data_IF_344222012281
#
_entry.id   IF_344222012281
#
_cell.length_a   1.000
_cell.length_b   1.000
_cell.length_c   1.000
_cell.angle_alpha   90.00
_cell.angle_beta   90.00
_cell.angle_gamma   90.00
#
_symmetry.space_group_name_H-M   'P 1'
#
loop_
_entity.id
_entity.type
_entity.pdbx_description
1 polymer ?
#
# COMPACT_ATOMS: atom_id res chain seq x y z
N UNK A 1 1.12 14.60 5.58
CA UNK A 1 1.47 14.17 4.02
C UNK A 1 0.53 14.77 3.16
N UNK A 2 1.02 15.54 2.07
CA UNK A 2 -0.19 15.99 1.39
C UNK A 2 -0.15 15.76 -0.56
N UNK A 3 0.31 14.72 -0.50
CA UNK A 3 1.20 14.50 -2.11
C UNK A 3 0.69 12.70 -2.28
N UNK A 4 0.13 12.56 -3.18
CA UNK A 4 -0.76 11.14 -3.27
C UNK A 4 0.23 11.33 -5.04
N UNK A 5 0.77 10.24 -5.45
CA UNK A 5 0.77 10.11 -6.89
C UNK A 5 0.69 9.20 -7.84
N UNK A 6 0.05 8.64 -8.22
CA UNK A 6 -0.40 7.82 -9.24
C UNK A 6 0.15 7.76 -10.27
N UNK A 7 1.12 6.13 -10.48
CA UNK A 7 1.52 5.78 -11.12
C UNK A 7 1.01 4.93 -11.90
N UNK A 8 1.59 4.53 -13.16
CA UNK A 8 2.09 3.79 -14.50
C UNK A 8 3.28 3.06 -14.26
N UNK A 9 3.29 1.76 -13.27
CA UNK A 9 4.69 0.78 -13.46
C UNK A 9 5.14 0.66 -14.84
N UNK A 10 6.24 0.48 -14.76
CA UNK A 10 6.85 -0.07 -16.01
C UNK A 10 6.97 -1.39 -16.03
N UNK A 11 7.08 -1.97 -17.39
CA UNK A 11 7.19 -3.48 -17.67
C UNK A 11 8.33 -4.23 -16.96
N UNK A 12 9.12 -3.61 -16.55
CA UNK A 12 10.11 -4.00 -15.84
C UNK A 12 9.84 -3.85 -14.34
N UNK A 13 9.58 -2.94 -13.70
CA UNK A 13 8.90 -2.97 -12.41
C UNK A 13 7.70 -4.09 -12.08
N UNK A 14 6.56 -3.88 -13.15
CA UNK A 14 5.72 -5.45 -13.06
C UNK A 14 5.98 -6.90 -13.10
N UNK A 15 7.67 -6.94 -13.55
CA UNK A 15 8.29 -8.09 -13.23
C UNK A 15 8.76 -8.25 -12.06
N UNK A 16 9.37 -7.18 -11.26
CA UNK A 16 10.74 -7.61 -10.92
C UNK A 16 10.25 -7.31 -8.99
N UNK A 17 9.23 -6.44 -9.05
CA UNK A 17 8.86 -5.85 -7.51
C UNK A 17 7.38 -4.87 -8.31
N UNK A 18 6.54 -5.52 -8.64
CA UNK A 18 5.01 -5.36 -8.55
C UNK A 18 4.72 -4.67 -6.84
N UNK A 19 4.43 -3.66 -6.91
CA UNK A 19 3.09 -3.20 -5.14
C UNK A 19 1.73 -2.22 -5.90
N UNK A 20 0.75 -3.05 -4.79
CA UNK A 20 -0.01 -2.09 -5.02
C UNK A 20 -0.04 -0.55 -4.70
N UNK A 21 0.78 -0.11 -4.13
CA UNK A 21 1.15 1.42 -3.65
C UNK A 21 2.39 0.96 -2.38
N UNK A 22 2.81 1.89 -2.07
CA UNK A 22 4.02 2.34 -1.25
C UNK A 22 3.83 3.84 -0.77
N UNK A 23 4.52 3.96 0.49
CA UNK A 23 4.92 5.25 1.67
C UNK A 23 5.94 5.35 1.02
N UNK A 24 6.42 6.66 0.37
CA UNK A 24 7.84 7.07 0.95
C UNK A 24 8.26 8.43 1.78
N UNK A 25 8.69 8.29 2.49
CA UNK A 25 9.24 8.93 3.95
C UNK A 25 9.45 10.70 2.97
N UNK A 26 10.21 10.49 2.57
CA UNK A 26 10.49 11.51 1.84
C UNK A 26 10.85 11.30 0.34
N UNK A 27 10.23 12.23 -0.43
CA UNK A 27 9.63 12.15 -2.35
C UNK A 27 10.23 14.01 -2.66
N UNK A 28 10.76 13.85 -3.73
CA UNK A 28 11.30 15.13 -4.55
C UNK A 28 10.22 14.90 -5.86
N UNK A 29 8.92 15.47 -5.94
CA UNK A 29 8.21 15.32 -7.33
C UNK A 29 8.67 16.88 -8.21
N UNK A 30 8.73 15.74 -9.40
CA UNK A 30 9.63 17.02 -10.35
C UNK A 30 8.96 16.75 -11.57
N UNK A 31 8.78 18.29 -12.81
CA UNK A 31 7.91 17.71 -13.73
C UNK A 31 9.60 16.84 -14.65
N UNK A 32 9.08 16.81 -16.52
CA UNK A 32 10.49 16.38 -17.21
C UNK A 32 11.35 17.08 -17.30
N UNK A 33 11.26 18.93 -17.07
CA UNK A 33 12.31 20.01 -16.94
C UNK A 33 12.51 20.47 -16.00
N UNK A 34 12.54 19.42 -14.88
CA UNK A 34 13.24 19.01 -13.58
C UNK A 34 12.69 20.74 -12.41
N UNK A 35 11.01 21.09 -13.06
CA UNK A 35 10.46 21.74 -11.91
C UNK A 35 10.10 21.43 -11.10
N UNK A 36 10.15 21.54 -9.72
CA UNK A 36 9.96 20.96 -8.63
C UNK A 36 8.53 21.18 -8.15
N UNK A 37 7.73 20.32 -7.98
CA UNK A 37 6.18 19.90 -8.00
C UNK A 37 5.74 20.05 -6.51
N UNK A 38 6.46 19.11 -5.67
CA UNK A 38 5.80 18.42 -4.57
C UNK A 38 7.20 18.27 -3.90
N UNK A 39 7.29 18.42 -2.65
CA UNK A 39 8.42 17.76 -1.93
C UNK A 39 7.58 17.07 -0.13
N UNK A 40 8.40 16.46 0.37
CA UNK A 40 8.17 15.76 1.99
C UNK A 40 7.51 14.02 1.74
N UNK A 41 7.03 13.98 2.44
CA UNK A 41 6.27 12.07 2.60
C UNK A 41 4.98 12.25 1.31
N UNK A 42 4.86 10.86 0.39
CA UNK A 42 4.73 10.82 -0.48
C UNK A 42 3.75 9.22 -0.15
N UNK A 43 2.76 9.22 -0.64
CA UNK A 43 2.05 7.56 -1.24
C UNK A 43 2.02 7.41 -2.33
N UNK A 44 2.66 6.72 -2.76
CA UNK A 44 2.48 6.30 -4.70
C UNK A 44 1.10 5.23 -4.84
N UNK A 45 0.43 5.46 -5.31
CA UNK A 45 -0.76 4.33 -5.85
C UNK A 45 -0.47 3.52 -7.57
N UNK A 46 0.24 2.38 -7.95
CA UNK A 46 0.60 1.64 -8.79
C UNK A 46 -0.44 1.07 -9.64
N UNK A 47 -0.78 1.62 -10.98
CA UNK A 47 -2.10 1.65 -11.65
C UNK A 47 -2.24 0.23 -12.29
N UNK A 48 -2.86 -0.49 -12.29
CA UNK A 48 -3.32 -2.14 -12.59
C UNK A 48 -3.86 -2.59 -13.76
N UNK A 49 -3.18 -2.98 -14.63
CA UNK A 49 -3.87 -3.85 -15.67
C UNK A 49 -4.97 -4.56 -15.60
N UNK A 50 -6.86 -4.29 -15.58
CA UNK A 50 -7.90 -5.01 -15.20
C UNK A 50 -7.70 -6.37 -16.08
N UNK A 51 -7.95 -7.33 -16.20
CA UNK A 51 -8.54 -8.24 -16.81
C UNK A 51 -6.84 -8.98 -17.69
N UNK A 52 -5.87 -8.65 -16.70
CA UNK A 52 -5.16 -9.61 -16.46
C UNK A 52 -4.83 -10.20 -15.47
N UNK A 53 -4.54 -11.78 -15.44
CA UNK A 53 -4.28 -12.94 -14.43
C UNK A 53 -2.69 -12.57 -13.72
N UNK A 54 -2.45 -12.28 -12.79
CA UNK A 54 -1.00 -12.44 -11.58
C UNK A 54 -1.20 -13.95 -11.67
N UNK A 55 -0.07 -14.21 -11.59
CA UNK A 55 0.73 -15.75 -11.73
C UNK A 55 1.59 -15.75 -10.19
N UNK A 56 1.02 -16.50 -9.39
CA UNK A 56 2.04 -16.81 -8.10
C UNK A 56 2.11 -18.31 -8.38
N UNK A 57 3.63 -18.78 -7.51
CA UNK A 57 4.21 -20.23 -7.13
C UNK A 57 2.86 -21.05 -6.30
N UNK A 58 2.90 -21.94 -6.26
CA UNK A 58 2.34 -22.60 -5.00
C UNK A 58 2.54 -22.45 -3.72
N UNK A 59 3.86 -22.71 -3.82
CA UNK A 59 4.83 -22.84 -2.74
C UNK A 59 4.80 -21.30 -1.98
N UNK A 60 3.91 -20.98 -1.25
CA UNK A 60 3.66 -19.80 -0.30
C UNK A 60 4.64 -19.52 0.80
N UNK A 61 5.25 -18.83 1.19
CA UNK A 61 5.16 -18.58 2.88
C UNK A 61 3.84 -18.12 3.62
N UNK A 62 4.12 -17.78 5.16
CA UNK A 62 3.21 -17.38 6.10
C UNK A 62 2.39 -16.01 5.55
N UNK A 63 3.64 -15.03 4.78
CA UNK A 63 3.36 -13.75 4.79
C UNK A 63 2.79 -13.68 2.89
N UNK A 64 2.89 -14.41 2.15
CA UNK A 64 2.35 -14.50 1.07
C UNK A 64 0.77 -15.51 0.59
N UNK A 65 0.57 -16.25 1.38
CA UNK A 65 -0.49 -17.09 2.01
C UNK A 65 -1.35 -16.36 2.73
N UNK A 66 -1.35 -15.39 3.71
CA UNK A 66 -2.19 -14.35 4.08
C UNK A 66 -2.29 -13.28 3.44
N UNK A 67 -1.55 -12.88 2.32
CA UNK A 67 -1.62 -11.78 1.37
C UNK A 67 -3.23 -12.49 0.20
N UNK A 68 -2.70 -13.63 -0.09
CA UNK A 68 -3.00 -14.72 -1.21
C UNK A 68 -4.79 -14.23 -0.36
N UNK A 69 -5.52 -14.79 0.91
CA UNK A 69 -6.15 -14.37 1.46
C UNK A 69 -6.64 -13.41 1.26
N UNK A 70 -5.90 -12.36 2.01
CA UNK A 70 -6.36 -10.96 1.38
C UNK A 70 -6.94 -10.49 -0.02
N UNK A 71 -6.22 -10.92 -0.86
CA UNK A 71 -6.47 -10.97 -2.44
C UNK A 71 -8.05 -11.64 -2.76
N UNK A 72 -8.18 -12.66 -1.80
CA UNK A 72 -9.80 -13.30 -1.96
C UNK A 72 -10.42 -12.92 -1.77
N UNK A 73 -10.47 -12.07 -0.52
CA UNK A 73 -11.42 -10.95 0.43
C UNK A 73 -11.47 -9.60 -0.08
N UNK A 74 -10.89 -9.38 -0.75
CA UNK A 74 -10.43 -8.11 -1.95
C UNK A 74 -11.87 -8.19 -2.90
N UNK A 75 -11.76 -9.45 -3.59
CA UNK A 75 -12.37 -9.95 -4.44
C UNK A 75 -12.08 -10.17 -5.65
N UNK A 76 -11.02 -10.81 -5.68
CA UNK A 76 -9.96 -11.32 -6.79
C UNK A 76 -10.27 -12.88 -7.21
N UNK A 77 -10.30 -13.15 -8.64
CA UNK A 77 -10.65 -15.03 -8.29
C UNK A 77 -9.13 -14.87 -8.49
N UNK A 78 -9.09 -16.28 -7.35
CA UNK A 78 -8.11 -16.71 -7.25
C UNK A 78 -8.22 -18.04 -7.36
N UNK A 79 -7.89 -18.71 -8.59
CA UNK A 79 -7.69 -20.54 -9.11
C UNK A 79 -6.52 -20.64 -9.12
N UNK A 80 -6.69 -22.28 -8.15
CA UNK A 80 -5.57 -23.08 -8.63
C UNK A 80 -5.04 -23.90 -9.82
N UNK A 81 -4.12 -23.53 -10.40
CA UNK A 81 -3.59 -24.58 -11.78
C UNK A 81 -2.16 -25.13 -11.18
N UNK A 82 -2.50 -25.94 -11.00
CA UNK A 82 -1.19 -27.28 -10.64
C UNK A 82 -0.47 -26.42 -10.03
N UNK A 83 0.86 -26.03 -10.07
CA UNK A 83 1.85 -25.59 -8.99
C UNK A 83 1.64 -23.92 -9.36
N UNK A 84 0.59 -23.29 -9.97
CA UNK A 84 0.49 -21.87 -9.51
C UNK A 84 -0.65 -21.35 -9.55
N UNK A 85 -1.34 -20.31 -9.00
CA UNK A 85 -1.99 -19.77 -8.61
C UNK A 85 -2.55 -18.41 -9.87
N UNK A 86 -3.66 -18.47 -10.62
CA UNK A 86 -3.74 -17.69 -11.23
C UNK A 86 -4.95 -16.83 -10.71
N UNK A 87 -4.39 -15.13 -10.44
CA UNK A 87 -5.55 -14.69 -9.71
C UNK A 87 -5.79 -13.43 -10.84
N UNK A 88 -7.27 -13.13 -11.06
CA UNK A 88 -7.61 -12.43 -11.97
C UNK A 88 -8.43 -11.24 -11.58
N UNK A 89 -7.82 -10.21 -11.94
CA UNK A 89 -7.89 -8.84 -11.45
C UNK A 89 -9.32 -8.14 -12.02
N UNK A 90 -9.97 -8.08 -11.26
CA UNK A 90 -11.77 -6.99 -12.11
C UNK A 90 -10.78 -6.01 -11.74
N UNK A 91 -12.07 -5.01 -12.38
CA UNK A 91 -12.21 -3.35 -11.96
C UNK A 91 -12.41 -3.15 -10.43
N UNK A 92 -13.61 -4.01 -9.78
CA UNK A 92 -14.21 -4.31 -8.42
C UNK A 92 -12.85 -4.59 -7.66
N UNK A 93 -12.52 -5.54 -7.87
CA UNK A 93 -11.41 -6.00 -6.87
C UNK A 93 -10.09 -5.30 -6.57
N UNK A 94 -9.66 -4.85 -7.84
CA UNK A 94 -8.75 -3.89 -8.19
C UNK A 94 -8.51 -2.23 -7.38
N UNK A 95 -10.21 -1.61 -7.08
CA UNK A 95 -10.21 -0.69 -6.47
C UNK A 95 -10.42 -1.14 -4.75
N UNK A 96 -11.06 -2.04 -4.26
CA UNK A 96 -11.02 -2.81 -3.43
C UNK A 96 -9.52 -2.94 -2.37
N UNK A 97 -8.88 -4.13 -3.47
CA UNK A 97 -7.44 -3.23 -2.79
C UNK A 97 -6.66 -1.85 -2.89
N UNK A 98 -6.55 -1.63 -3.81
CA UNK A 98 -5.82 -0.22 -4.22
C UNK A 98 -6.21 0.90 -3.05
N UNK A 99 -7.77 0.96 -2.90
CA UNK A 99 -8.25 1.81 -2.23
C UNK A 99 -9.18 2.19 -1.02
N UNK A 100 -9.27 0.79 -0.53
CA UNK A 100 -9.90 0.27 0.91
C UNK A 100 -8.74 -0.39 1.44
N UNK A 101 -7.27 -0.96 0.91
CA UNK A 101 -6.75 -1.69 1.56
C UNK A 101 -5.56 -0.77 1.39
N UNK A 102 -5.17 -0.93 0.26
CA UNK A 102 -3.59 -0.25 0.24
C UNK A 102 -3.46 0.70 0.56
N UNK A 103 -4.39 1.52 0.06
CA UNK A 103 -4.45 3.11 0.50
C UNK A 103 -3.97 2.96 2.26
N UNK A 104 -5.02 2.72 2.94
CA UNK A 104 -4.94 2.83 4.15
C UNK A 104 -4.22 2.17 4.88
N UNK A 105 -3.35 0.98 4.11
CA UNK A 105 -2.01 0.44 4.83
C UNK A 105 -1.14 1.43 4.75
N UNK A 106 -0.76 2.00 3.63
CA UNK A 106 0.08 2.98 3.46
C UNK A 106 0.07 4.13 4.37
N UNK A 107 -1.14 4.57 4.38
CA UNK A 107 -1.61 5.66 5.61
C UNK A 107 -1.63 5.10 6.67
N UNK A 108 -1.63 3.65 7.34
CA UNK A 108 -0.73 3.27 8.37
C UNK A 108 0.48 3.49 8.67
N UNK A 109 1.30 3.47 7.50
CA UNK A 109 2.82 3.32 8.05
C UNK A 109 3.14 4.43 8.54
N UNK A 110 2.54 5.40 7.33
CA UNK A 110 2.73 7.07 7.90
C UNK A 110 2.67 7.86 9.69
N UNK A 111 1.17 7.01 9.84
CA UNK A 111 0.28 7.18 11.20
C UNK A 111 1.92 6.99 12.12
N UNK A 112 2.10 5.60 11.84
CA UNK A 112 3.64 5.03 12.69
C UNK A 112 4.67 5.76 13.02
N UNK A 113 4.73 6.10 11.65
CA UNK A 113 6.06 7.07 11.70
C UNK A 113 5.54 8.57 12.54
N UNK A 114 4.87 9.23 12.13
CA UNK A 114 4.36 10.50 12.41
C UNK A 114 4.36 10.37 14.10
N UNK A 115 3.57 9.38 15.03
CA UNK A 115 3.40 9.03 16.26
C UNK A 115 4.95 8.82 16.95
N UNK A 116 6.02 8.08 15.87
CA UNK A 116 7.19 7.80 16.55
C UNK A 116 8.44 8.50 16.01
N UNK A 117 8.62 8.96 15.37
CA UNK A 117 9.50 10.53 14.66
C UNK A 117 8.85 11.45 14.48
N UNK A 118 8.03 12.06 14.02
CA UNK A 118 7.44 13.58 13.34
C UNK A 118 7.18 14.16 14.69
N UNK A 119 6.54 13.50 15.39
CA UNK A 119 5.44 14.27 16.84
C UNK A 119 6.64 14.24 17.76
N UNK A 120 7.37 13.12 17.95
CA UNK A 120 8.47 13.03 19.15
C UNK A 120 9.58 13.96 18.67
N UNK A 121 9.55 14.02 17.64
CA UNK A 121 11.06 15.39 16.78
C UNK A 121 10.66 16.47 16.71
N UNK A 122 9.42 16.82 17.06
CA UNK A 122 8.44 18.53 16.56
C UNK A 122 8.45 18.56 18.07
N UNK A 123 8.57 18.01 18.83
CA UNK A 123 8.16 18.51 20.73
C UNK A 123 10.13 18.35 21.36
N UNK A 124 10.96 18.35 20.39
CA UNK A 124 12.57 18.52 21.04
C UNK A 124 13.15 17.14 21.12
N UNK A 125 12.62 15.97 20.66
CA UNK A 125 13.53 14.76 20.78
C UNK A 125 14.51 15.19 18.80
N UNK A 126 15.58 14.10 19.12
CA UNK A 126 16.71 14.15 18.36
C UNK A 126 15.95 12.83 17.41
N UNK A 127 15.57 13.84 15.95
CA UNK A 127 15.13 13.19 15.00
C UNK A 127 15.87 12.21 14.43
N UNK A 128 17.26 12.25 13.80
CA UNK A 128 18.26 11.09 13.54
C UNK A 128 17.43 9.81 14.57
N UNK A 129 17.97 10.22 15.81
CA UNK A 129 17.85 8.84 16.53
C UNK A 129 16.54 8.40 16.40
N UNK A 130 15.37 8.95 16.72
CA UNK A 130 14.18 8.59 16.30
C UNK A 130 14.16 7.81 15.01
N UNK A 131 14.51 8.70 13.90
CA UNK A 131 14.33 7.60 12.81
C UNK A 131 14.98 6.21 13.18
N UNK A 132 16.56 6.37 13.23
CA UNK A 132 16.99 5.14 13.46
C UNK A 132 16.50 4.05 14.28
N UNK A 133 15.61 4.25 15.48
CA UNK A 133 15.17 4.00 16.63
C UNK A 133 13.67 2.71 16.17
N UNK A 134 13.28 3.31 15.16
CA UNK A 134 11.96 3.25 14.16
C UNK A 134 12.14 2.36 12.95
N UNK A 135 13.56 2.72 12.15
CA UNK A 135 13.85 1.53 11.38
C UNK A 135 14.30 0.35 11.79
N UNK A 136 15.52 0.21 13.05
CA UNK A 136 15.44 -0.64 13.90
C UNK A 136 14.13 -1.46 14.45
N UNK A 137 12.79 -1.54 14.55
CA UNK A 137 12.08 -2.28 14.81
C UNK A 137 11.82 -2.84 13.85
N UNK A 138 11.50 -4.58 14.02
CA UNK A 138 11.29 -5.79 13.22
C UNK A 138 10.11 -5.11 12.00
N UNK A 139 10.78 -5.24 10.68
CA UNK A 139 9.47 -5.59 9.47
C UNK A 139 8.04 -5.69 10.02
N UNK A 140 8.11 -6.86 10.66
CA UNK A 140 6.78 -7.62 10.58
C UNK A 140 6.21 -6.66 12.26
N UNK A 141 6.49 -5.90 13.03
CA UNK A 141 6.38 -5.31 13.67
C UNK A 141 4.98 -3.90 13.13
N UNK A 142 6.00 -3.90 12.18
CA UNK A 142 5.74 -1.94 11.63
C UNK A 142 4.66 -2.82 10.37
N UNK A 143 4.37 -3.61 9.57
CA UNK A 143 3.58 -4.66 8.37
C UNK A 143 2.41 -4.76 9.19
N UNK A 144 2.31 -5.30 10.81
CA UNK A 144 1.53 -5.67 11.72
C UNK A 144 0.17 -4.01 12.24
N UNK A 145 1.29 -3.29 12.28
CA UNK A 145 0.47 -1.91 12.89
C UNK A 145 -0.49 -1.18 11.56
N UNK A 146 0.42 -1.25 10.60
CA UNK A 146 -0.46 -0.93 9.32
C UNK A 146 -1.24 -1.59 8.96
N UNK A 147 -1.34 -3.06 8.70
CA UNK A 147 -2.59 -3.93 8.57
C UNK A 147 -3.41 -3.52 9.41
N UNK A 148 -3.25 -3.49 10.87
CA UNK A 148 -4.31 -2.87 12.22
C UNK A 148 -4.84 -1.72 12.19
N UNK A 149 -4.61 -0.94 11.12
CA UNK A 149 -4.49 0.43 10.99
C UNK A 149 -5.72 0.41 10.13
N UNK A 150 -5.22 -0.43 8.78
CA UNK A 150 -5.93 -0.03 7.58
C UNK A 150 -7.62 -1.06 7.97
N UNK A 151 -7.46 -2.42 8.12
CA UNK A 151 -8.18 -3.03 8.75
C UNK A 151 -9.39 -1.86 9.64
N UNK A 152 -9.01 -1.30 10.71
CA UNK A 152 -9.99 -0.84 11.51
C UNK A 152 -10.45 0.52 10.93
N UNK A 153 -9.58 1.48 10.10
CA UNK A 153 -10.24 2.51 9.32
C UNK A 153 -11.34 2.18 8.38
N UNK A 154 -10.69 0.41 7.61
CA UNK A 154 -12.15 0.45 6.78
C UNK A 154 -13.37 -0.46 7.19
N UNK A 155 -13.27 -0.95 8.51
CA UNK A 155 -14.57 -1.01 9.34
C UNK A 155 -15.39 0.21 9.68
N UNK A 156 -13.87 1.08 10.16
CA UNK A 156 -14.80 2.40 10.49
C UNK A 156 -15.77 2.98 9.39
N UNK A 157 -15.26 3.10 8.18
CA UNK A 157 -15.43 3.76 6.81
C UNK A 157 -16.68 2.70 6.48
N UNK A 158 -16.24 1.49 6.34
CA UNK A 158 -18.02 0.56 5.99
C UNK A 158 -19.37 0.92 6.74
N UNK A 159 -18.76 0.77 8.56
CA UNK A 159 -19.83 1.51 9.22
C UNK A 159 -20.87 2.59 9.10
N UNK A 160 -20.01 3.65 8.71
CA UNK A 160 -20.44 4.85 7.74
C UNK A 160 -21.14 5.09 6.43
N UNK A 161 -20.71 3.80 5.56
CA UNK A 161 -21.39 3.36 4.98
C UNK A 161 -20.86 4.26 3.35
N UNK A 162 -19.71 4.79 3.81
CA UNK A 162 -18.41 5.87 3.12
C UNK A 162 -17.63 4.78 2.33
N UNK A 163 -17.42 3.51 2.41
CA UNK A 163 -17.03 2.52 1.76
C UNK A 163 -17.86 1.54 1.43
N UNK A 164 -18.12 0.67 0.32
CA UNK A 164 -17.90 1.26 -1.05
C UNK A 164 -18.32 2.31 -1.34
N UNK A 165 -17.96 3.77 -2.30
CA UNK A 165 -18.41 4.94 -2.76
C UNK A 165 -18.85 4.00 -4.43
N UNK A 166 -20.10 4.88 -4.82
CA UNK A 166 -19.99 4.46 -6.30
C UNK A 166 -18.50 5.17 -7.13
N UNK A 167 -18.78 4.46 -8.38
CA UNK A 167 -17.38 5.20 -9.07
C UNK A 167 -17.68 6.73 -9.98
N UNK A 168 -17.34 7.15 -9.94
CA UNK A 168 -17.69 8.60 -10.72
C UNK A 168 -17.45 8.13 -11.58
N UNK A 169 -18.56 8.62 -12.87
CA UNK A 169 -18.60 8.79 -14.07
C UNK A 169 -17.65 9.49 -14.97
#
# INVERSE_FOLDING_TARGET
MQTFVFRQPTRKQLTMSPAWGRLQYYAEITTVKGHRLAEGPAIFLDALQVNRSLVWGTSLDPEHSQELDRLRADGHDVQRAGRKFNITVSASSARNTQLYRTLLHEIGHWFDWLSKVEEPAANGGDWERLERDYFARPKAEREAFAHRYADAQRAALEAKEAIPFDRME
#
